data_IF_430057892978
#
_entry.id   IF_430057892978
#
_cell.length_a   1.000
_cell.length_b   1.000
_cell.length_c   1.000
_cell.angle_alpha   90.00
_cell.angle_beta   90.00
_cell.angle_gamma   90.00
#
_symmetry.space_group_name_H-M   'P 1'
#
loop_
_entity.id
_entity.type
_entity.pdbx_description
1 polymer ?
#
# COMPACT_ATOMS: atom_id res chain seq x y z
N UNK A 1 -1.49 26.99 6.70
CA UNK A 1 -1.72 25.49 5.97
C UNK A 1 -1.02 25.23 4.65
N UNK A 2 0.10 24.40 4.15
CA UNK A 2 0.96 24.67 3.03
C UNK A 2 0.34 24.09 2.05
N UNK A 3 -0.67 24.25 1.35
CA UNK A 3 -1.95 24.04 0.13
C UNK A 3 -0.80 23.76 -0.89
N UNK A 4 -0.22 25.01 -1.25
CA UNK A 4 1.29 24.55 -2.21
C UNK A 4 1.24 23.23 -2.63
N UNK A 5 2.05 22.41 -1.44
CA UNK A 5 3.11 21.23 -1.23
C UNK A 5 2.05 20.06 -1.64
N UNK A 6 0.84 20.44 -0.87
CA UNK A 6 -0.57 19.44 -0.66
C UNK A 6 -0.69 19.18 -1.97
N UNK A 7 -1.43 20.01 -2.92
CA UNK A 7 -1.67 20.22 -4.44
C UNK A 7 -0.75 19.46 -5.49
N UNK A 8 0.59 20.21 -5.04
CA UNK A 8 2.08 19.34 -5.69
C UNK A 8 1.79 17.63 -5.75
N UNK A 9 1.98 17.48 -3.93
CA UNK A 9 2.06 15.96 -3.96
C UNK A 9 0.53 15.25 -4.77
N UNK A 10 -0.34 15.94 -4.49
CA UNK A 10 -1.82 14.86 -5.17
C UNK A 10 -1.40 14.77 -6.53
N UNK A 11 -0.92 15.83 -7.19
CA UNK A 11 -0.46 16.04 -8.66
C UNK A 11 0.54 14.88 -8.91
N UNK A 12 1.59 15.35 -8.20
CA UNK A 12 2.57 14.09 -8.29
C UNK A 12 1.87 12.31 -8.47
N UNK A 13 1.40 12.34 -7.27
CA UNK A 13 0.66 10.66 -6.59
C UNK A 13 -0.19 10.78 -7.83
N UNK A 14 -1.23 11.82 -7.98
CA UNK A 14 -2.21 11.33 -9.50
C UNK A 14 -1.55 10.67 -10.93
N UNK A 15 -0.32 11.37 -11.01
CA UNK A 15 0.81 11.31 -12.48
C UNK A 15 1.57 9.73 -11.99
N UNK A 16 2.09 9.91 -10.91
CA UNK A 16 2.91 8.39 -10.62
C UNK A 16 1.98 7.69 -10.01
N UNK A 17 0.73 6.93 -10.13
CA UNK A 17 -0.24 6.22 -9.59
C UNK A 17 0.47 4.93 -9.21
N UNK A 18 1.22 4.75 -8.11
CA UNK A 18 2.13 3.41 -7.61
C UNK A 18 1.56 2.70 -8.06
N UNK A 19 2.37 1.15 -7.92
CA UNK A 19 1.82 -0.11 -8.24
C UNK A 19 0.88 -0.41 -8.05
N UNK A 20 0.66 -0.23 -6.13
CA UNK A 20 -0.64 -0.49 -5.64
C UNK A 20 -1.91 0.12 -5.89
N UNK A 21 -1.68 1.44 -6.55
CA UNK A 21 -2.79 2.43 -7.43
C UNK A 21 -3.38 1.59 -8.71
N UNK A 22 -2.02 1.45 -9.61
CA UNK A 22 -2.49 0.66 -10.42
C UNK A 22 -2.93 -0.51 -10.67
N UNK A 23 -2.16 -1.26 -9.90
CA UNK A 23 -3.31 -3.07 -9.31
C UNK A 23 -4.52 -2.87 -9.09
N UNK A 24 -5.13 -2.29 -7.79
CA UNK A 24 -6.14 -1.61 -7.61
C UNK A 24 -6.79 -1.05 -8.97
N UNK A 25 -6.71 -0.06 -9.96
CA UNK A 25 -6.90 0.21 -10.89
C UNK A 25 -7.27 -1.04 -12.20
N UNK A 26 -6.71 -2.07 -12.22
CA UNK A 26 -6.40 -2.99 -13.21
C UNK A 26 -7.79 -4.22 -12.34
N UNK A 27 -7.21 -4.13 -11.23
CA UNK A 27 -8.94 -5.22 -10.43
C UNK A 27 -10.35 -4.45 -11.08
N UNK A 28 -10.08 -3.32 -10.94
CA UNK A 28 -11.71 -2.27 -10.79
C UNK A 28 -11.95 -2.57 -12.48
N UNK A 29 -11.24 -2.50 -13.22
CA UNK A 29 -11.22 -2.51 -14.61
C UNK A 29 -11.86 -3.79 -15.34
N UNK A 30 -11.07 -4.88 -14.40
CA UNK A 30 -11.99 -6.01 -14.50
C UNK A 30 -13.48 -6.56 -14.37
N UNK A 31 -13.94 -6.29 -12.94
CA UNK A 31 -15.33 -6.45 -12.11
C UNK A 31 -16.45 -5.39 -12.33
N UNK A 32 -16.11 -4.37 -13.60
CA UNK A 32 -17.30 -3.19 -13.63
C UNK A 32 -16.98 -2.28 -12.55
N UNK A 33 -17.88 -1.04 -13.30
CA UNK A 33 -17.48 0.55 -12.55
C UNK A 33 -18.42 0.31 -10.99
N UNK A 34 -19.35 -0.42 -10.82
CA UNK A 34 -20.27 -0.60 -9.45
C UNK A 34 -19.56 -1.53 -8.64
N UNK A 35 -19.26 -2.60 -8.58
CA UNK A 35 -18.69 -3.08 -7.88
C UNK A 35 -17.00 -2.67 -7.63
N UNK A 36 -16.83 -1.70 -8.57
CA UNK A 36 -15.51 -1.01 -7.88
C UNK A 36 -14.98 -0.25 -6.90
N UNK A 37 -16.77 0.22 -6.58
CA UNK A 37 -17.33 1.33 -5.70
C UNK A 37 -17.28 0.75 -4.38
N UNK A 38 -17.56 -0.51 -4.29
CA UNK A 38 -18.27 -1.52 -2.96
C UNK A 38 -17.14 -2.05 -2.56
N UNK A 39 -15.56 -2.00 -3.62
CA UNK A 39 -14.38 -2.82 -3.18
C UNK A 39 -13.38 -1.58 -2.95
N UNK A 40 -13.46 -0.48 -3.56
CA UNK A 40 -12.62 1.06 -2.65
C UNK A 40 -12.92 1.42 -1.24
N UNK A 41 -14.27 1.10 -1.46
CA UNK A 41 -15.35 1.69 0.10
C UNK A 41 -14.28 0.47 0.95
N UNK A 42 -14.29 -0.97 0.77
CA UNK A 42 -14.30 -2.15 1.30
C UNK A 42 -12.47 -1.92 1.94
N UNK A 43 -11.88 -1.39 0.88
CA UNK A 43 -10.51 -1.30 0.70
C UNK A 43 -9.89 -0.06 1.83
N UNK A 44 -10.96 1.08 1.78
CA UNK A 44 -10.66 2.17 2.46
C UNK A 44 -11.43 1.94 3.67
N UNK A 45 -12.36 1.14 4.29
CA UNK A 45 -12.23 0.76 5.61
C UNK A 45 -11.62 -0.36 6.45
N UNK A 46 -11.41 -0.96 5.43
CA UNK A 46 -10.34 -2.65 5.93
C UNK A 46 -8.77 -1.44 6.59
N UNK A 47 -8.30 -0.81 5.80
CA UNK A 47 -7.26 0.70 5.66
C UNK A 47 -7.41 1.02 7.32
N UNK A 48 -8.47 2.23 7.28
CA UNK A 48 -8.36 2.59 8.34
C UNK A 48 -8.43 1.47 9.64
N UNK A 49 -9.12 0.32 9.45
CA UNK A 49 -9.74 -0.74 10.50
C UNK A 49 -8.08 -0.64 10.97
N UNK A 50 -7.30 -1.37 9.97
CA UNK A 50 -5.75 -1.79 9.80
C UNK A 50 -4.88 -0.34 10.62
N UNK A 51 -5.40 1.04 10.17
CA UNK A 51 -4.37 1.85 10.89
C UNK A 51 -4.50 1.93 12.40
N UNK A 52 -5.98 1.65 12.53
CA UNK A 52 -6.49 1.91 13.78
C UNK A 52 -5.70 0.99 14.88
N UNK A 53 -5.72 -0.28 14.16
CA UNK A 53 -5.15 -1.53 15.21
C UNK A 53 -3.84 -1.25 15.30
N UNK A 54 -3.04 -0.95 14.15
CA UNK A 54 -1.81 -0.62 13.94
C UNK A 54 -1.42 0.11 15.04
N UNK A 55 -1.51 1.37 15.07
CA UNK A 55 -1.51 2.34 15.81
C UNK A 55 -1.84 2.23 17.33
N UNK A 56 -3.30 1.51 17.54
CA UNK A 56 -2.90 0.99 19.05
C UNK A 56 -2.13 0.09 19.49
N UNK A 57 -1.91 -0.74 18.85
CA UNK A 57 -1.04 -1.84 19.03
C UNK A 57 0.68 -1.76 19.41
N UNK A 58 0.94 -0.54 18.15
CA UNK A 58 2.51 0.50 17.83
C UNK A 58 2.38 0.65 19.91
N UNK A 59 1.32 1.71 20.30
CA UNK A 59 1.82 2.43 21.48
C UNK A 59 1.65 1.14 22.63
N UNK A 60 0.99 0.26 22.73
CA UNK A 60 1.44 -0.91 23.56
C UNK A 60 2.43 -1.35 23.39
N UNK A 61 2.98 -2.17 22.46
CA UNK A 61 4.04 -2.66 22.89
C UNK A 61 5.54 -1.93 22.89
N UNK A 62 5.34 -0.37 22.66
CA UNK A 62 6.57 0.85 22.82
C UNK A 62 6.44 0.48 24.98
N UNK A 63 4.91 0.58 25.58
CA UNK A 63 5.22 0.79 26.56
C UNK A 63 5.54 -0.81 27.61
N UNK A 64 5.32 -1.61 26.56
CA UNK A 64 6.09 -3.18 27.60
C UNK A 64 7.22 -3.22 27.22
N UNK A 65 7.93 -3.26 25.58
CA UNK A 65 9.42 -3.30 25.20
C UNK A 65 9.97 -2.48 24.75
N UNK A 66 10.44 -1.40 25.31
CA UNK A 66 11.30 0.29 24.60
C UNK A 66 12.61 -0.85 23.56
N UNK A 67 13.07 -2.05 24.13
CA UNK A 67 14.20 -2.21 23.20
C UNK A 67 13.95 -3.21 21.61
N UNK A 68 12.86 -3.22 22.00
CA UNK A 68 12.01 -4.03 20.16
C UNK A 68 12.22 -3.05 19.32
N UNK A 69 11.82 -2.13 19.39
CA UNK A 69 11.93 -0.77 18.83
C UNK A 69 13.14 -0.90 17.67
N UNK A 70 14.66 -1.18 18.11
CA UNK A 70 15.19 -1.21 17.16
C UNK A 70 15.69 -2.61 16.25
N UNK A 71 15.86 -3.78 16.76
CA UNK A 71 15.60 -4.63 15.69
C UNK A 71 14.03 -4.90 14.59
N UNK A 72 12.97 -4.19 15.31
CA UNK A 72 12.00 -4.03 14.35
C UNK A 72 11.96 -3.05 13.18
N UNK A 73 13.08 -1.92 13.63
CA UNK A 73 13.35 -1.03 12.44
C UNK A 73 14.37 -1.73 11.95
N UNK A 74 15.37 -2.21 12.15
CA UNK A 74 16.58 -2.85 11.11
C UNK A 74 16.11 -4.42 10.00
N UNK A 75 15.09 -4.59 10.40
CA UNK A 75 13.92 -5.70 9.84
C UNK A 75 12.86 -5.16 8.41
N UNK A 76 12.46 -4.00 9.68
CA UNK A 76 11.80 -3.00 8.59
C UNK A 76 12.32 -2.47 6.63
N UNK A 77 13.23 -2.14 7.10
CA UNK A 77 14.98 -1.38 6.63
C UNK A 77 14.74 -2.42 5.69
N UNK A 78 15.86 -3.85 5.91
CA UNK A 78 15.91 -4.88 5.17
C UNK A 78 14.69 -5.37 4.22
N UNK A 79 13.42 -5.44 5.04
CA UNK A 79 12.53 -5.61 4.12
C UNK A 79 12.28 -5.38 2.53
N UNK A 80 11.95 -3.86 2.93
CA UNK A 80 11.86 -2.37 2.07
C UNK A 80 13.39 -2.76 1.08
N UNK A 81 14.50 -2.90 1.57
CA UNK A 81 15.06 -3.13 0.62
C UNK A 81 15.14 -4.63 -0.38
N UNK A 82 14.74 -5.06 0.99
CA UNK A 82 14.47 -6.80 -0.17
C UNK A 82 13.01 -6.57 -1.12
N UNK A 83 12.21 -5.88 -1.02
CA UNK A 83 11.03 -5.56 -1.74
C UNK A 83 11.09 -5.01 -2.86
N UNK A 84 12.49 -3.68 -2.43
CA UNK A 84 12.19 -3.01 -3.42
C UNK A 84 13.30 -3.65 -4.80
N UNK A 85 14.68 -4.31 -4.23
CA UNK A 85 14.85 -5.03 -5.32
C UNK A 85 14.34 -5.85 -5.95
N UNK A 86 13.62 -6.81 -5.11
CA UNK A 86 12.59 -8.02 -5.91
C UNK A 86 11.77 -7.30 -7.01
N UNK A 87 11.18 -5.92 -6.69
CA UNK A 87 10.27 -5.15 -7.78
C UNK A 87 11.42 -4.69 -8.64
N UNK A 88 12.72 -4.44 -8.56
CA UNK A 88 13.40 -3.91 -9.82
C UNK A 88 13.66 -5.21 -10.23
N UNK A 89 14.58 -6.67 -10.14
CA UNK A 89 14.80 -7.49 -10.53
C UNK A 89 13.90 -8.32 -11.14
N UNK A 90 12.34 -8.29 -10.57
CA UNK A 90 11.22 -9.19 -11.41
C UNK A 90 10.78 -8.08 -12.54
N UNK A 91 11.61 -8.24 -13.39
CA UNK A 91 11.00 -7.39 -15.01
C UNK A 91 10.16 -8.37 -15.42
N UNK A 92 8.77 -8.07 -15.30
CA UNK A 92 7.47 -8.43 -16.41
C UNK A 92 6.92 -9.69 -16.19
N UNK A 93 6.39 -10.55 -15.33
CA UNK A 93 5.47 -11.42 -15.54
C UNK A 93 4.20 -10.97 -15.65
N UNK A 94 3.55 -9.74 -16.50
CA UNK A 94 2.51 -9.77 -16.71
C UNK A 94 1.82 -10.66 -17.85
N UNK A 95 2.06 -12.58 -17.60
CA UNK A 95 2.05 -13.34 -18.16
C UNK A 95 0.33 -14.34 -18.06
N UNK A 96 0.03 -14.35 -17.26
CA UNK A 96 -1.16 -14.96 -17.27
C UNK A 96 -2.46 -14.15 -16.84
N UNK A 97 -3.08 -13.64 -17.48
CA UNK A 97 -4.59 -13.08 -17.35
C UNK A 97 -5.23 -13.41 -18.66
N UNK A 98 -4.76 -14.35 -19.18
CA UNK A 98 -5.42 -14.89 -20.74
C UNK A 98 -5.94 -16.14 -20.47
N UNK A 99 -6.71 -17.14 -19.63
CA UNK A 99 -7.76 -18.17 -19.33
C UNK A 99 -8.34 -18.28 -18.83
N UNK A 100 -9.28 -17.41 -18.71
CA UNK A 100 -11.02 -18.60 -18.81
C UNK A 100 -12.12 -17.28 -19.10
N UNK A 101 -12.19 -17.16 -20.44
CA UNK A 101 -13.11 -17.60 -20.83
C UNK A 101 -14.40 -18.34 -20.52
#
# INVERSE_FOLDING_TARGET
MPLFPFLLFVIVSSFTPGPNNFMAMSFANKYGFIKTIKFCFGVAVGFFVLAFLCSFFYLLLINLLPMIKAPLTILGVGYMLYLAYKTITSKDDNGSVNNFV
#
